data_IF_458037140028
#
_entry.id   IF_458037140028
#
_cell.length_a   1.000
_cell.length_b   1.000
_cell.length_c   1.000
_cell.angle_alpha   90.00
_cell.angle_beta   90.00
_cell.angle_gamma   90.00
#
_symmetry.space_group_name_H-M   'P 1'
#
loop_
_entity.id
_entity.type
_entity.pdbx_description
1 polymer ?
#
# COMPACT_ATOMS: atom_id res chain seq x y z
N UNK A 1 -33.50 64.69 1.49
CA UNK A 1 -33.88 63.89 0.70
C UNK A 1 -32.76 63.14 0.61
N UNK A 2 -33.19 61.45 -0.20
CA UNK A 2 -32.75 59.92 0.14
C UNK A 2 -31.46 59.81 -0.59
N UNK A 3 -30.88 58.79 0.71
CA UNK A 3 -29.36 58.38 0.46
C UNK A 3 -28.77 57.74 -0.67
N UNK A 4 -27.56 58.13 -0.91
CA UNK A 4 -27.33 57.13 -2.26
C UNK A 4 -27.26 55.22 -1.96
N UNK A 5 -27.52 54.45 -2.75
CA UNK A 5 -26.84 53.43 -2.53
C UNK A 5 -25.57 52.83 -2.35
N UNK A 6 -24.80 52.46 -1.25
CA UNK A 6 -24.04 52.17 -1.23
C UNK A 6 -23.87 50.77 -1.95
N UNK A 7 -22.63 50.21 -3.00
CA UNK A 7 -23.00 49.29 -3.84
C UNK A 7 -22.30 48.39 -2.92
N UNK A 8 -22.92 46.94 -2.14
CA UNK A 8 -22.46 45.99 -1.78
C UNK A 8 -21.73 45.18 -3.23
N UNK A 9 -20.76 45.01 -3.15
CA UNK A 9 -20.01 44.58 -4.05
C UNK A 9 -18.52 44.43 -3.79
N UNK A 10 -18.12 42.82 -2.93
CA UNK A 10 -17.11 41.70 -2.97
C UNK A 10 -16.78 40.94 -2.36
N UNK A 11 -17.21 39.80 -2.89
CA UNK A 11 -16.66 38.56 -1.21
C UNK A 11 -15.34 38.30 -1.44
N UNK A 12 -13.67 38.74 -0.85
CA UNK A 12 -12.62 38.58 -0.83
C UNK A 12 -12.73 36.67 -0.88
N UNK A 13 -12.62 35.77 -1.89
CA UNK A 13 -12.35 34.63 -2.03
C UNK A 13 -10.85 34.42 -1.60
N UNK A 14 -10.47 33.90 -0.30
CA UNK A 14 -9.18 33.52 -0.47
C UNK A 14 -8.97 32.48 -1.06
N UNK A 15 -7.72 32.30 -1.27
CA UNK A 15 -6.86 30.94 -2.18
C UNK A 15 -6.93 30.09 -1.19
N UNK A 16 -7.78 29.15 -1.21
CA UNK A 16 -7.42 27.41 -0.31
C UNK A 16 -5.58 26.83 -0.97
N UNK A 17 -5.03 27.26 -0.02
CA UNK A 17 -3.28 26.58 -0.41
C UNK A 17 -4.05 25.06 -0.97
N UNK A 18 -2.94 24.62 -1.91
CA UNK A 18 -2.96 23.23 -2.61
C UNK A 18 -1.98 22.68 -1.93
N UNK A 19 -1.87 21.76 -1.25
CA UNK A 19 -1.33 20.71 -1.03
C UNK A 19 -0.38 20.18 -1.73
N UNK A 20 1.00 20.94 -1.40
CA UNK A 20 2.14 20.33 -2.30
C UNK A 20 2.12 18.92 -2.66
N UNK A 21 2.86 18.27 -3.66
CA UNK A 21 2.94 17.10 -3.85
C UNK A 21 4.33 16.56 -3.08
N UNK A 22 4.41 15.90 -2.02
CA UNK A 22 5.54 15.57 -1.47
C UNK A 22 5.91 14.09 -2.38
N UNK A 23 6.47 14.27 -3.53
CA UNK A 23 7.36 13.41 -4.49
C UNK A 23 8.70 12.87 -3.46
N UNK A 24 8.20 11.79 -3.17
CA UNK A 24 9.12 10.81 -2.15
C UNK A 24 10.07 10.82 -3.60
N UNK A 25 11.31 11.16 -4.03
CA UNK A 25 12.32 10.31 -4.72
C UNK A 25 13.07 9.56 -3.87
N UNK A 26 13.16 8.40 -3.73
CA UNK A 26 13.52 7.59 -2.39
C UNK A 26 14.14 6.19 -3.69
N UNK A 27 15.17 6.01 -3.44
CA UNK A 27 16.01 4.89 -3.79
C UNK A 27 16.24 4.50 -5.46
N UNK A 28 17.01 4.97 -6.04
CA UNK A 28 18.23 4.04 -7.30
C UNK A 28 18.83 3.29 -6.43
N UNK A 29 18.34 1.50 -7.14
CA UNK A 29 19.42 0.41 -6.16
C UNK A 29 20.47 0.15 -7.03
N UNK A 30 21.16 0.05 -5.52
CA UNK A 30 22.80 0.42 -5.64
C UNK A 30 22.69 -1.56 -5.18
N UNK A 31 23.27 -2.09 -6.34
CA UNK A 31 23.66 -3.62 -6.15
C UNK A 31 24.71 -4.06 -5.53
N UNK A 32 25.14 -4.44 -3.99
CA UNK A 32 25.93 -5.16 -3.80
C UNK A 32 25.08 -6.46 -4.04
N UNK A 33 25.58 -7.89 -4.90
CA UNK A 33 25.80 -8.93 -5.00
C UNK A 33 26.73 -9.11 -4.74
N UNK A 34 26.33 -9.36 -3.15
CA UNK A 34 27.30 -10.75 -2.57
C UNK A 34 26.44 -12.15 -2.94
N UNK A 35 27.78 -12.65 -3.69
CA UNK A 35 27.42 -13.94 -3.98
C UNK A 35 27.17 -15.01 -3.02
N UNK A 36 25.68 -14.81 -2.80
CA UNK A 36 25.93 -16.27 -1.66
C UNK A 36 26.14 -17.42 -2.01
N UNK A 37 26.68 -18.57 -1.38
CA UNK A 37 26.94 -19.27 -1.36
C UNK A 37 25.36 -21.12 -1.85
N UNK A 38 25.18 -20.86 -3.49
CA UNK A 38 24.52 -21.96 -3.19
C UNK A 38 24.54 -23.05 -2.75
N UNK A 39 23.54 -23.07 -1.60
CA UNK A 39 23.75 -24.59 -0.84
C UNK A 39 22.38 -25.46 -1.98
N UNK A 40 23.20 -26.52 -1.97
CA UNK A 40 21.89 -27.52 -2.98
C UNK A 40 20.82 -27.37 -2.04
N UNK A 41 19.58 -26.99 -2.37
CA UNK A 41 18.34 -26.95 -1.64
C UNK A 41 17.60 -28.19 -1.63
N UNK A 42 18.19 -29.26 -0.88
CA UNK A 42 17.34 -30.45 -0.94
C UNK A 42 15.70 -30.11 -0.86
N UNK A 43 15.70 -30.96 -2.45
CA UNK A 43 14.60 -31.05 -2.72
C UNK A 43 13.55 -31.56 -1.52
N UNK A 44 12.38 -30.43 -0.75
CA UNK A 44 11.33 -30.07 0.32
C UNK A 44 10.81 -31.80 -0.23
N UNK A 45 11.10 -32.84 0.74
CA UNK A 45 10.30 -33.72 1.06
C UNK A 45 8.79 -33.44 0.97
N UNK A 46 8.00 -34.21 0.55
CA UNK A 46 6.22 -33.82 0.33
C UNK A 46 6.06 -33.59 2.25
N UNK A 47 6.05 -32.95 2.61
CA UNK A 47 5.33 -32.47 3.69
C UNK A 47 4.05 -33.67 3.89
N UNK A 48 3.88 -34.84 5.32
CA UNK A 48 2.59 -36.21 5.12
C UNK A 48 1.49 -35.11 5.50
N UNK A 49 0.47 -35.22 3.96
CA UNK A 49 -0.60 -34.88 3.69
C UNK A 49 -1.50 -34.70 4.39
N UNK A 50 -1.12 -34.29 6.17
CA UNK A 50 -2.36 -33.88 7.08
C UNK A 50 -3.04 -32.79 6.41
N UNK A 51 -4.33 -32.60 6.13
CA UNK A 51 -4.69 -31.53 5.29
C UNK A 51 -4.50 -29.72 5.44
N UNK A 52 -3.52 -29.42 3.98
CA UNK A 52 -2.32 -28.46 4.47
C UNK A 52 -3.37 -27.24 4.90
N UNK A 53 -3.50 -27.00 6.66
CA UNK A 53 -4.33 -25.98 6.92
C UNK A 53 -3.08 -25.47 7.99
N UNK A 54 -1.90 -25.91 7.70
CA UNK A 54 -0.96 -24.85 8.25
C UNK A 54 0.62 -24.27 7.65
N UNK A 55 -0.83 -22.98 6.61
CA UNK A 55 -0.97 -21.90 7.64
C UNK A 55 -2.20 -22.19 7.42
N UNK A 56 -3.64 -22.02 7.95
CA UNK A 56 -4.81 -22.45 8.13
C UNK A 56 -5.31 -21.33 7.00
N UNK A 57 -4.58 -19.94 6.71
CA UNK A 57 -5.06 -19.25 5.81
C UNK A 57 -4.25 -18.81 4.52
N UNK A 58 -4.97 -18.51 3.48
CA UNK A 58 -4.56 -17.97 2.26
C UNK A 58 -4.41 -16.51 2.20
N UNK A 59 -3.15 -16.46 1.38
CA UNK A 59 -3.08 -14.58 1.43
C UNK A 59 -3.73 -14.39 -0.34
N UNK A 60 -5.17 -13.30 -0.38
CA UNK A 60 -5.45 -13.03 -1.97
C UNK A 60 -4.39 -12.09 -2.40
N UNK A 61 -4.68 -12.07 -4.04
CA UNK A 61 -4.41 -10.66 -4.63
C UNK A 61 -4.32 -9.24 -3.98
N UNK A 62 -4.76 -9.19 -3.15
CA UNK A 62 -5.18 -7.40 -2.52
C UNK A 62 -4.26 -8.04 -1.13
N UNK A 63 -3.61 -9.13 -0.52
CA UNK A 63 -3.20 -9.17 0.19
C UNK A 63 -3.60 -9.61 1.58
N UNK A 64 -4.89 -9.50 1.60
CA UNK A 64 -6.17 -10.16 2.75
C UNK A 64 -6.08 -11.69 2.71
N UNK A 65 -5.68 -11.75 4.16
CA UNK A 65 -5.98 -12.98 4.72
C UNK A 65 -7.56 -13.71 5.09
N UNK A 66 -8.15 -15.37 4.11
CA UNK A 66 -8.71 -15.52 3.94
C UNK A 66 -8.51 -16.97 4.62
N UNK A 67 -9.45 -17.60 5.57
CA UNK A 67 -9.49 -18.61 5.87
C UNK A 67 -9.47 -20.01 4.84
N UNK A 68 -9.33 -20.83 5.08
CA UNK A 68 -9.26 -22.25 4.15
C UNK A 68 -10.59 -22.71 4.65
N UNK A 69 -11.69 -22.87 4.23
CA UNK A 69 -12.69 -24.14 4.77
C UNK A 69 -12.59 -25.19 4.79
N UNK A 70 -11.49 -26.08 4.82
CA UNK A 70 -11.51 -27.26 4.65
C UNK A 70 -10.61 -27.00 6.23
N UNK A 71 -10.30 -26.36 6.57
CA UNK A 71 -9.28 -26.41 8.36
C UNK A 71 -10.68 -25.47 9.32
N UNK A 72 -11.94 -25.38 8.51
CA UNK A 72 -12.99 -25.29 10.35
C UNK A 72 -13.22 -26.70 10.34
#
# INVERSE_FOLDING_TARGET
TPRDPSPAASPEILPTAAPEPTSLASAEPSASATARPQVPSKPAGKAPQGGDCNPPYTIDAKGIRRLKPQCL
#
